data_IF_088640138135
#
_entry.id   IF_088640138135
#
_cell.length_a   1.000
_cell.length_b   1.000
_cell.length_c   1.000
_cell.angle_alpha   90.00
_cell.angle_beta   90.00
_cell.angle_gamma   90.00
#
_symmetry.space_group_name_H-M   'P 1'
#
loop_
_entity.id
_entity.type
_entity.pdbx_description
1 polymer ?
#
# COMPACT_ATOMS: atom_id res chain seq x y z
N UNK A 1 13.64 9.62 -0.78
CA UNK A 1 14.13 8.51 -0.23
C UNK A 1 12.18 7.59 -0.69
N UNK A 2 12.12 6.51 -0.81
CA UNK A 2 10.62 6.38 -1.03
C UNK A 2 9.71 6.36 -0.29
N UNK A 3 8.72 7.02 -0.31
CA UNK A 3 7.97 7.34 0.71
C UNK A 3 6.69 6.42 1.28
N UNK A 4 6.88 5.32 -0.37
CA UNK A 4 6.33 4.52 -0.10
C UNK A 4 6.49 2.97 0.42
N UNK A 5 6.40 2.25 1.22
CA UNK A 5 6.72 0.51 1.60
C UNK A 5 5.55 -0.27 0.83
N UNK A 6 5.84 -1.13 0.31
CA UNK A 6 4.99 -2.49 -0.15
C UNK A 6 5.84 -3.55 0.57
N UNK A 7 4.36 -4.21 1.36
CA UNK A 7 4.55 -5.72 2.39
C UNK A 7 3.82 -6.72 1.73
N UNK A 8 4.05 -8.27 1.99
CA UNK A 8 3.06 -9.25 1.94
C UNK A 8 3.09 -9.33 2.89
N UNK A 9 1.61 -9.96 2.80
CA UNK A 9 0.80 -10.64 3.86
C UNK A 9 0.28 -11.89 3.41
N UNK A 10 0.34 -13.05 4.33
CA UNK A 10 -0.13 -14.68 3.95
C UNK A 10 -1.06 -14.65 5.26
N UNK A 11 -2.30 -14.75 5.09
CA UNK A 11 -3.25 -15.32 6.13
C UNK A 11 -3.11 -16.84 5.82
N UNK A 12 -2.79 -17.44 6.99
CA UNK A 12 -2.84 -18.76 7.12
C UNK A 12 -4.21 -19.29 7.61
N UNK A 13 -5.26 -21.26 7.59
CA UNK A 13 -5.42 -21.59 8.27
C UNK A 13 -4.89 -22.34 9.31
N UNK A 14 -5.74 -22.69 10.42
CA UNK A 14 -4.76 -23.49 11.75
C UNK A 14 -4.13 -24.22 11.28
N UNK A 15 -4.18 -25.30 9.91
CA UNK A 15 -3.86 -26.30 9.63
C UNK A 15 -2.28 -26.25 8.88
N UNK A 16 -1.80 -24.55 9.00
CA UNK A 16 -0.92 -24.04 7.94
C UNK A 16 -0.91 -23.74 6.43
N UNK A 17 -2.28 -23.86 6.18
CA UNK A 17 -2.42 -23.71 4.62
C UNK A 17 -2.84 -22.31 4.14
N UNK A 18 -2.28 -21.87 3.07
CA UNK A 18 -2.53 -20.76 2.87
C UNK A 18 -3.75 -20.49 2.48
N UNK A 19 -4.73 -19.42 3.35
CA UNK A 19 -5.98 -18.88 2.99
C UNK A 19 -6.15 -17.99 2.00
N UNK A 20 -4.99 -16.88 1.88
CA UNK A 20 -5.40 -15.79 1.41
C UNK A 20 -3.85 -14.83 1.35
N UNK A 21 -3.55 -14.23 -0.10
CA UNK A 21 -2.05 -13.51 0.04
C UNK A 21 -2.31 -12.31 -0.40
N UNK A 22 -2.28 -11.02 0.34
CA UNK A 22 -2.76 -9.63 0.17
C UNK A 22 -1.00 -8.96 0.43
N UNK A 23 -1.21 -7.47 -0.19
CA UNK A 23 -0.24 -6.82 -0.49
C UNK A 23 -0.96 -5.45 0.29
N UNK A 24 0.06 -4.95 1.48
CA UNK A 24 -0.22 -3.92 2.16
C UNK A 24 0.85 -2.91 1.40
N UNK A 25 0.16 -1.17 1.33
CA UNK A 25 1.15 -0.53 0.93
C UNK A 25 1.23 0.34 1.59
N UNK A 26 1.92 0.69 2.60
CA UNK A 26 2.09 1.79 3.86
C UNK A 26 2.65 3.09 3.56
N UNK A 27 2.37 3.79 4.01
CA UNK A 27 2.48 5.74 3.98
C UNK A 27 4.08 6.07 5.04
N UNK A 28 4.33 7.05 4.57
CA UNK A 28 5.72 7.30 5.29
C UNK A 28 5.72 7.45 6.71
N UNK A 29 4.06 7.32 7.19
CA UNK A 29 3.95 7.66 8.83
C UNK A 29 3.99 5.80 8.97
N UNK A 30 4.12 5.44 8.09
CA UNK A 30 3.64 3.68 8.37
C UNK A 30 2.24 3.57 8.64
N UNK A 31 1.44 4.40 7.87
CA UNK A 31 -0.07 3.44 7.81
C UNK A 31 -0.19 2.94 6.71
N UNK A 32 -1.48 1.85 6.14
CA UNK A 32 -1.69 1.49 5.73
C UNK A 32 -2.78 2.40 4.71
N UNK A 33 -1.63 2.63 3.26
CA UNK A 33 -2.50 3.88 2.24
C UNK A 33 -3.73 2.62 1.18
N UNK A 34 -3.14 1.58 1.50
CA UNK A 34 -3.72 0.34 0.45
C UNK A 34 -3.22 -1.03 0.83
N UNK A 35 -4.50 -1.97 1.14
CA UNK A 35 -4.72 -3.18 1.52
C UNK A 35 -5.59 -3.97 0.42
N UNK A 36 -5.03 -5.03 -0.65
CA UNK A 36 -5.93 -5.94 -1.50
C UNK A 36 -5.04 -7.16 -1.69
N UNK A 37 -5.95 -7.69 -2.34
CA UNK A 37 -5.62 -8.97 -3.11
C UNK A 37 -5.19 -9.62 -4.33
N UNK A 38 -4.12 -8.19 -4.68
CA UNK A 38 -2.98 -7.71 -5.36
C UNK A 38 -2.23 -8.77 -5.70
N UNK A 39 -1.92 -8.86 -7.23
CA UNK A 39 -0.66 -9.97 -7.61
C UNK A 39 0.51 -8.79 -7.39
N UNK A 40 1.55 -9.21 -7.25
CA UNK A 40 3.16 -8.66 -6.87
C UNK A 40 3.31 -7.59 -7.78
N UNK A 41 2.53 -7.86 -9.01
CA UNK A 41 3.40 -6.93 -10.16
C UNK A 41 2.57 -5.78 -10.04
N UNK A 42 1.16 -6.13 -9.92
CA UNK A 42 0.04 -4.97 -9.86
C UNK A 42 0.10 -3.96 -8.23
N UNK A 43 0.87 -4.34 -7.33
CA UNK A 43 1.16 -3.94 -6.29
C UNK A 43 2.74 -3.20 -6.27
N UNK A 44 3.35 -3.52 -7.15
CA UNK A 44 4.84 -2.51 -7.91
C UNK A 44 4.28 -1.07 -8.58
N UNK A 45 3.36 -1.34 -9.09
CA UNK A 45 2.57 -0.42 -10.34
C UNK A 45 1.92 0.24 -9.66
N UNK A 46 1.22 0.27 -8.55
CA UNK A 46 0.94 1.34 -7.89
C UNK A 46 1.68 2.31 -7.01
N UNK A 47 2.45 1.20 -6.44
CA UNK A 47 3.72 1.37 -5.75
C UNK A 47 4.39 3.21 -6.50
N UNK A 48 4.65 2.83 -7.76
CA UNK A 48 5.21 3.49 -8.84
C UNK A 48 4.15 4.56 -9.40
N UNK A 49 3.52 4.11 -9.50
CA UNK A 49 1.97 5.55 -9.49
C UNK A 49 2.16 6.25 -8.27
N UNK A 50 2.09 5.91 -7.10
CA UNK A 50 1.99 6.76 -5.92
C UNK A 50 3.32 7.39 -6.19
N UNK A 51 4.27 7.29 -6.27
CA UNK A 51 5.52 7.85 -6.28
C UNK A 51 5.77 9.24 -7.17
N UNK A 52 4.98 8.81 -8.48
CA UNK A 52 4.71 9.74 -9.66
C UNK A 52 3.87 10.76 -9.19
N UNK A 53 2.63 10.31 -8.54
CA UNK A 53 1.61 11.57 -8.21
C UNK A 53 2.12 12.10 -7.25
N UNK A 54 3.05 12.05 -6.34
CA UNK A 54 3.68 12.90 -5.10
C UNK A 54 4.00 14.02 -5.69
N UNK A 55 5.13 13.38 -6.51
CA UNK A 55 5.90 14.23 -7.25
C UNK A 55 5.51 15.23 -8.14
N UNK A 56 4.55 15.20 -8.67
CA UNK A 56 3.48 15.54 -8.95
C UNK A 56 2.46 16.54 -8.43
N UNK A 57 2.05 15.91 -7.70
CA UNK A 57 2.02 17.29 -6.90
C UNK A 57 1.92 17.26 -5.21
N UNK A 58 2.81 17.28 -4.60
CA UNK A 58 3.24 17.10 -3.16
C UNK A 58 2.37 17.74 -2.01
N UNK A 59 1.56 18.46 -2.33
CA UNK A 59 0.21 19.49 -1.48
C UNK A 59 -1.02 18.80 -1.22
N UNK A 60 -0.91 17.24 -2.16
CA UNK A 60 -2.69 16.83 -1.81
C UNK A 60 -2.83 16.07 -0.89
N UNK A 61 -1.71 15.73 0.23
CA UNK A 61 -2.16 15.50 1.13
C UNK A 61 -2.56 16.31 2.57
N UNK A 62 -2.92 17.52 2.66
CA UNK A 62 -3.68 18.76 2.90
C UNK A 62 -4.86 17.68 2.99
N UNK A 63 -5.39 17.11 4.67
CA UNK A 63 -6.44 16.85 5.05
C UNK A 63 -7.56 17.36 4.73
N UNK A 64 -8.67 17.21 4.00
CA UNK A 64 -10.01 17.82 4.43
C UNK A 64 -10.47 17.37 5.81
N UNK A 65 -10.31 18.39 6.34
CA UNK A 65 -10.78 18.24 7.86
C UNK A 65 -12.15 18.48 7.73
N UNK A 66 -13.09 17.96 7.91
CA UNK A 66 -14.26 17.59 8.48
C UNK A 66 -15.12 18.85 9.12
N UNK A 67 -15.57 19.81 8.84
CA UNK A 67 -16.19 21.03 9.43
C UNK A 67 -17.73 20.37 10.24
#
# INVERSE_FOLDING_TARGET
MPQYKIEKKIEYAPDGSVISTFWDIYDEEGRVFRSGLDTEEMAQEILEYLEIADKLNPNQHQRIDPN
#
